data_IF_815395431787
#
_entry.id   IF_815395431787
#
_cell.length_a   1.000
_cell.length_b   1.000
_cell.length_c   1.000
_cell.angle_alpha   90.00
_cell.angle_beta   90.00
_cell.angle_gamma   90.00
#
_symmetry.space_group_name_H-M   'P 1'
#
loop_
_entity.id
_entity.type
_entity.pdbx_description
1 polymer ?
#
# COMPACT_ATOMS: atom_id res chain seq x y z
N UNK A 1 -10.54 -36.59 -4.18
CA UNK A 1 -10.01 -35.65 -2.89
C UNK A 1 -8.82 -35.82 -2.13
N UNK A 2 -7.94 -36.24 -2.52
CA UNK A 2 -6.14 -35.97 -2.32
C UNK A 2 -6.00 -35.24 -3.47
N UNK A 3 -5.75 -35.89 -4.54
CA UNK A 3 -5.14 -34.81 -5.62
C UNK A 3 -6.24 -33.63 -6.21
N UNK A 4 -7.24 -33.29 -6.54
CA UNK A 4 -7.66 -32.10 -5.82
C UNK A 4 -7.34 -31.13 -5.12
N UNK A 5 -6.89 -31.71 -3.51
CA UNK A 5 -6.33 -30.97 -2.53
C UNK A 5 -4.73 -30.52 -2.94
N UNK A 6 -4.06 -31.70 -3.13
CA UNK A 6 -2.65 -31.28 -3.97
C UNK A 6 -2.63 -30.21 -5.00
N UNK A 7 -3.43 -30.28 -5.88
CA UNK A 7 -3.59 -29.75 -6.96
C UNK A 7 -3.50 -27.79 -6.39
N UNK A 8 -4.77 -28.00 -5.94
CA UNK A 8 -5.21 -26.63 -4.92
C UNK A 8 -3.15 -26.00 -4.64
N UNK A 9 -3.45 -26.73 -3.81
CA UNK A 9 -1.65 -26.82 -2.85
C UNK A 9 -0.97 -26.15 -3.49
N UNK A 10 -0.34 -26.96 -4.88
CA UNK A 10 0.32 -26.56 -5.58
C UNK A 10 0.20 -25.94 -6.36
N UNK A 11 -0.68 -24.70 -6.64
CA UNK A 11 -1.09 -23.72 -7.69
C UNK A 11 -1.13 -22.72 -6.25
N UNK A 12 -1.23 -22.40 -5.06
CA UNK A 12 -0.86 -21.91 -4.31
C UNK A 12 0.18 -21.53 -4.27
N UNK A 13 0.85 -22.55 -3.85
CA UNK A 13 2.56 -22.70 -3.98
C UNK A 13 3.37 -21.87 -5.07
N UNK A 14 2.59 -22.35 -6.58
CA UNK A 14 3.51 -22.19 -7.05
C UNK A 14 3.51 -20.01 -7.64
N UNK A 15 2.38 -19.81 -7.60
CA UNK A 15 1.71 -18.69 -7.57
C UNK A 15 2.47 -17.90 -5.96
N UNK A 16 2.43 -18.37 -5.37
CA UNK A 16 3.00 -17.72 -3.69
C UNK A 16 5.11 -17.32 -4.29
N UNK A 17 5.66 -18.62 -4.83
CA UNK A 17 6.41 -18.27 -5.46
C UNK A 17 6.97 -17.49 -6.02
N UNK A 18 5.90 -17.01 -7.52
CA UNK A 18 6.26 -16.64 -8.15
C UNK A 18 6.09 -14.83 -8.27
N UNK A 19 5.20 -14.63 -7.03
CA UNK A 19 4.96 -13.56 -6.30
C UNK A 19 6.24 -13.08 -5.65
N UNK A 20 6.65 -14.22 -4.56
CA UNK A 20 7.93 -13.83 -3.67
C UNK A 20 9.23 -13.50 -4.49
N UNK A 21 8.91 -14.11 -5.91
CA UNK A 21 10.54 -13.48 -7.19
C UNK A 21 10.20 -12.55 -7.00
N UNK A 22 9.01 -11.85 -7.86
CA UNK A 22 8.89 -11.01 -8.44
C UNK A 22 9.11 -9.68 -7.34
N UNK A 23 8.56 -10.07 -6.33
CA UNK A 23 8.97 -8.57 -5.31
C UNK A 23 10.20 -9.12 -4.49
N UNK A 24 11.21 -9.54 -4.93
CA UNK A 24 12.24 -9.39 -4.46
C UNK A 24 12.67 -10.10 -3.17
N UNK A 25 11.83 -11.08 -2.75
CA UNK A 25 11.40 -11.70 -1.40
C UNK A 25 11.01 -11.28 -0.47
N UNK A 26 10.94 -12.13 0.82
CA UNK A 26 9.94 -11.48 1.95
C UNK A 26 10.80 -10.88 3.18
N UNK A 27 11.37 -10.01 3.27
CA UNK A 27 12.33 -8.97 4.20
C UNK A 27 11.62 -8.22 5.03
N UNK A 28 12.06 -7.65 6.03
CA UNK A 28 11.40 -6.76 6.77
C UNK A 28 10.94 -5.57 6.50
N UNK A 29 11.58 -5.14 5.07
CA UNK A 29 10.88 -3.66 4.23
C UNK A 29 9.76 -4.11 3.67
N UNK A 30 9.53 -4.93 3.07
CA UNK A 30 8.27 -5.66 2.38
C UNK A 30 7.20 -5.98 3.81
N UNK A 31 7.65 -6.56 4.51
CA UNK A 31 6.39 -6.90 5.97
C UNK A 31 6.18 -5.51 6.53
N UNK A 32 7.11 -4.29 6.65
CA UNK A 32 6.97 -3.45 6.89
C UNK A 32 5.64 -2.32 6.04
N UNK A 33 5.85 -2.31 4.68
CA UNK A 33 5.12 -1.83 3.74
C UNK A 33 3.69 -2.11 3.96
N UNK A 34 3.76 -3.77 3.80
CA UNK A 34 2.55 -4.41 3.70
C UNK A 34 1.69 -4.06 5.25
N UNK A 35 2.23 -3.81 6.43
CA UNK A 35 1.48 -3.97 7.31
C UNK A 35 1.04 -2.16 7.53
N UNK A 36 1.78 -1.26 6.95
CA UNK A 36 1.32 -0.43 6.54
C UNK A 36 -0.14 0.37 5.56
N UNK A 37 0.25 -0.74 4.31
CA UNK A 37 -0.98 -0.78 3.73
C UNK A 37 -2.33 -1.36 4.39
N UNK A 38 -1.97 -2.36 5.11
CA UNK A 38 -3.18 -2.86 5.48
C UNK A 38 -3.87 -2.31 7.06
N UNK A 39 -3.08 -1.71 7.60
CA UNK A 39 -3.59 -0.81 8.53
C UNK A 39 -4.36 0.60 8.25
N UNK A 40 -3.23 1.50 6.82
CA UNK A 40 -4.07 2.18 6.34
C UNK A 40 -5.73 2.12 5.52
N UNK A 41 -5.60 0.96 4.69
CA UNK A 41 -6.88 -0.05 4.53
C UNK A 41 -8.08 -0.01 5.57
N UNK A 42 -7.81 -0.49 6.47
CA UNK A 42 -8.51 -0.87 7.95
C UNK A 42 -9.13 0.59 8.48
N UNK A 43 -8.12 1.81 8.69
CA UNK A 43 -8.54 2.60 9.06
C UNK A 43 -8.76 3.38 8.08
N UNK A 44 -8.69 3.43 6.52
CA UNK A 44 -10.34 4.42 5.43
C UNK A 44 -11.49 3.87 5.36
N UNK A 45 -11.74 2.37 5.71
CA UNK A 45 -12.69 1.69 6.04
C UNK A 45 -13.53 2.28 7.11
N UNK A 46 -12.42 2.78 8.99
CA UNK A 46 -13.08 3.24 9.51
C UNK A 46 -14.02 4.11 9.44
N UNK A 47 -12.84 5.49 8.42
CA UNK A 47 -13.32 6.39 8.29
C UNK A 47 -14.61 6.34 7.46
N UNK A 48 -14.92 5.95 6.56
CA UNK A 48 -16.02 5.67 5.49
C UNK A 48 -17.29 5.18 6.33
N UNK A 49 -16.67 4.48 7.24
CA UNK A 49 -18.21 3.79 8.53
C UNK A 49 -18.25 5.81 9.39
N UNK A 50 -17.51 6.08 9.76
CA UNK A 50 -17.63 7.14 10.15
C UNK A 50 -18.34 8.32 9.73
N UNK A 51 -18.02 8.46 8.49
CA UNK A 51 -18.75 9.76 7.70
C UNK A 51 -20.46 9.10 6.92
N UNK A 52 -20.51 7.75 7.07
CA UNK A 52 -21.15 7.00 6.64
C UNK A 52 -21.58 6.91 4.85
N UNK A 53 -20.43 7.18 4.23
CA UNK A 53 -19.97 7.21 2.94
C UNK A 53 -19.75 5.61 2.28
N UNK A 54 -20.00 4.53 3.21
CA UNK A 54 -19.46 3.18 2.52
C UNK A 54 -20.24 3.24 1.48
N UNK A 55 -19.08 2.79 0.46
CA UNK A 55 -19.04 2.80 -1.26
C UNK A 55 -17.93 1.64 -1.78
N UNK A 56 -18.62 0.24 -1.99
CA UNK A 56 -17.70 -0.61 -2.88
C UNK A 56 -16.91 0.00 -4.03
N UNK A 57 -17.50 1.44 -4.39
CA UNK A 57 -16.59 2.17 -5.54
C UNK A 57 -15.31 2.55 -4.99
N UNK A 58 -15.61 3.08 -3.96
CA UNK A 58 -14.43 3.98 -3.08
C UNK A 58 -13.23 2.90 -2.78
N UNK A 59 -14.29 1.77 -2.05
CA UNK A 59 -13.29 0.74 -1.66
C UNK A 59 -12.09 0.16 -2.39
N UNK A 60 -13.09 -0.42 -3.85
CA UNK A 60 -12.52 -0.99 -5.06
C UNK A 60 -11.13 0.08 -5.54
N UNK A 61 -11.52 1.39 -5.52
CA UNK A 61 -10.64 2.32 -6.01
C UNK A 61 -9.53 2.53 -4.87
N UNK A 62 -9.60 2.35 -4.01
CA UNK A 62 -8.43 2.37 -2.97
C UNK A 62 -7.88 0.88 -3.18
N UNK A 63 -8.41 -0.55 -2.70
CA UNK A 63 -7.51 -1.84 -3.43
C UNK A 63 -7.10 -1.75 -4.95
N UNK A 64 -7.29 -0.85 -5.91
CA UNK A 64 -6.79 -0.63 -6.84
C UNK A 64 -5.52 0.37 -7.03
N UNK A 65 -5.17 1.13 -6.13
CA UNK A 65 -4.49 1.92 -5.49
C UNK A 65 -3.09 1.09 -5.29
N UNK A 66 -3.68 -0.03 -3.80
CA UNK A 66 -2.63 -0.89 -3.24
C UNK A 66 -1.76 -1.81 -3.87
N UNK A 67 -2.39 -2.22 -4.93
CA UNK A 67 -2.16 -3.16 -5.48
C UNK A 67 -1.00 -3.00 -6.85
N UNK A 68 -1.21 -1.79 -7.52
CA UNK A 68 -0.58 -0.93 -8.20
C UNK A 68 0.96 -0.58 -7.19
N UNK A 69 0.72 -0.22 -5.76
CA UNK A 69 1.99 -0.78 -5.26
C UNK A 69 3.27 -1.89 -5.37
N UNK A 70 2.22 -2.39 -4.93
CA UNK A 70 3.31 -4.37 -5.31
C UNK A 70 3.39 -4.30 -6.80
N UNK A 71 3.03 -3.69 -7.53
CA UNK A 71 3.67 -4.22 -8.98
C UNK A 71 4.76 -3.24 -9.40
N UNK A 72 4.61 -2.15 -8.36
CA UNK A 72 5.36 -1.13 -8.48
C UNK A 72 7.03 -1.11 -7.59
N UNK A 73 6.80 -1.52 -6.57
CA UNK A 73 7.60 -2.56 -6.11
C UNK A 73 8.83 -3.81 -6.76
N UNK A 74 8.12 -4.73 -7.18
CA UNK A 74 8.55 -5.83 -8.07
C UNK A 74 9.54 -5.28 -9.37
N UNK A 75 8.41 -4.04 -9.98
CA UNK A 75 9.59 -3.10 -10.75
C UNK A 75 10.82 -2.89 -10.39
N UNK A 76 10.99 -2.43 -9.14
CA UNK A 76 11.72 -1.71 -8.74
C UNK A 76 12.92 -2.96 -8.28
N UNK A 77 12.49 -4.07 -7.84
CA UNK A 77 13.33 -5.09 -7.72
C UNK A 77 13.82 -5.68 -9.18
N UNK A 78 13.30 -5.77 -10.26
CA UNK A 78 13.66 -6.33 -11.63
C UNK A 78 14.27 -4.99 -11.77
N UNK A 79 14.54 -3.80 -12.41
CA UNK A 79 15.66 -2.76 -11.94
C UNK A 79 16.79 -3.23 -11.38
N UNK A 80 16.91 -3.54 -10.17
CA UNK A 80 17.89 -3.94 -9.14
C UNK A 80 18.55 -5.12 -9.29
N UNK A 81 17.51 -6.46 -10.31
CA UNK A 81 18.49 -7.66 -10.67
C UNK A 81 19.41 -6.93 -12.05
N UNK A 82 18.65 -6.09 -12.93
CA UNK A 82 19.35 -5.62 -14.26
C UNK A 82 20.45 -4.90 -13.76
N UNK A 83 20.51 -3.82 -12.93
CA UNK A 83 21.71 -2.26 -12.51
C UNK A 83 22.81 -3.68 -11.16
N UNK A 84 22.24 -4.41 -10.72
CA UNK A 84 23.04 -5.05 -9.47
C UNK A 84 23.45 -4.63 -8.47
N UNK A 85 22.25 -4.02 -8.45
CA UNK A 85 22.42 -2.88 -7.04
C UNK A 85 21.69 -3.43 -5.63
N UNK A 86 21.67 -4.47 -5.86
CA UNK A 86 21.24 -5.42 -4.47
C UNK A 86 19.42 -5.39 -4.41
N UNK A 87 19.07 -4.47 -3.58
CA UNK A 87 17.73 -4.49 -3.27
C UNK A 87 17.77 -2.91 -2.93
N UNK A 88 18.41 -1.76 -3.96
CA UNK A 88 18.40 -0.11 -3.70
C UNK A 88 17.05 0.55 -4.10
N UNK A 89 17.14 0.00 -5.43
CA UNK A 89 15.69 0.64 -6.19
C UNK A 89 14.28 -0.10 -4.94
N UNK A 90 14.65 -1.42 -5.06
CA UNK A 90 13.16 -1.84 -4.63
C UNK A 90 13.14 -1.43 -3.17
N UNK A 91 13.76 -0.70 -2.01
CA UNK A 91 13.96 -0.58 -0.77
C UNK A 91 13.27 1.03 -1.06
N UNK A 92 14.04 1.93 -1.94
CA UNK A 92 13.83 3.14 -2.38
C UNK A 92 11.59 3.04 -2.52
N UNK A 93 11.34 2.33 -3.69
CA UNK A 93 10.44 2.50 -3.81
C UNK A 93 9.06 1.73 -2.61
N UNK A 94 9.48 1.03 -1.57
CA UNK A 94 9.31 0.47 -0.51
C UNK A 94 9.13 1.87 0.43
N UNK A 95 10.27 2.47 0.96
CA UNK A 95 10.30 3.14 1.48
C UNK A 95 9.10 4.96 1.02
N UNK A 96 9.22 4.67 -0.06
CA UNK A 96 8.65 5.68 -0.50
C UNK A 96 6.88 5.77 -0.37
N UNK A 97 6.49 4.30 -0.76
CA UNK A 97 5.23 4.00 -0.60
C UNK A 97 4.52 3.71 0.83
N UNK A 98 5.69 3.39 1.91
CA UNK A 98 5.48 3.50 3.26
C UNK A 98 5.32 5.12 3.75
N UNK A 99 5.77 6.01 3.16
CA UNK A 99 5.69 7.45 3.10
C UNK A 99 4.31 7.93 2.84
N UNK A 100 3.97 7.58 1.89
CA UNK A 100 2.43 7.46 1.42
C UNK A 100 1.71 6.82 2.38
N UNK A 101 1.56 5.70 2.49
CA UNK A 101 0.49 4.99 3.17
C UNK A 101 0.65 5.63 4.38
N UNK A 102 2.06 6.06 5.46
CA UNK A 102 1.40 6.79 6.65
C UNK A 102 0.97 8.30 6.62
N UNK A 103 1.31 9.19 5.66
CA UNK A 103 0.35 10.27 5.16
C UNK A 103 -1.21 9.81 4.88
N UNK A 104 -1.77 9.15 4.50
CA UNK A 104 -2.89 8.49 4.45
C UNK A 104 -3.38 8.02 5.72
N UNK A 105 -2.43 7.46 6.42
CA UNK A 105 -3.15 6.77 7.89
C UNK A 105 -3.05 7.70 8.90
N UNK A 106 -2.50 8.62 8.86
CA UNK A 106 -2.99 10.10 9.72
C UNK A 106 -3.65 11.01 8.96
N UNK A 107 -4.10 11.06 7.83
CA UNK A 107 -5.23 11.85 7.59
C UNK A 107 -6.68 11.32 7.81
N UNK A 108 -6.49 9.53 7.54
CA UNK A 108 -7.76 8.84 8.07
C UNK A 108 -7.84 8.85 9.76
N UNK A 109 -6.86 9.03 10.79
CA UNK A 109 -6.50 9.20 11.80
C UNK A 109 -7.53 10.48 12.79
N UNK A 110 -6.68 12.03 11.93
CA UNK A 110 -7.58 13.13 12.14
C UNK A 110 -8.96 13.08 11.76
N UNK A 111 -9.53 12.23 10.46
CA UNK A 111 -10.78 12.48 9.98
C UNK A 111 -11.71 11.42 11.26
N UNK A 112 -10.99 10.72 11.67
CA UNK A 112 -12.02 10.14 12.78
C UNK A 112 -12.23 10.49 14.22
N UNK A 113 -11.27 11.83 14.44
CA UNK A 113 -11.03 12.48 15.76
C UNK A 113 -10.14 12.25 16.15
N UNK A 114 -9.05 11.34 16.34
CA UNK A 114 -7.88 11.03 17.29
C UNK A 114 -7.71 12.28 17.44
N UNK A 115 -6.82 12.89 18.54
CA UNK A 115 -6.17 14.33 18.48
C UNK A 115 -4.93 14.38 18.05
N UNK A 116 -4.37 15.13 17.19
CA UNK A 116 -3.24 15.27 16.44
C UNK A 116 -3.26 16.63 16.74
N UNK A 117 -1.80 16.75 16.72
CA UNK A 117 -1.03 18.32 16.98
C UNK A 117 -1.45 19.00 16.01
N UNK A 118 -1.76 20.63 16.02
CA UNK A 118 -2.40 21.14 15.08
C UNK A 118 -1.26 21.46 13.98
N UNK A 119 0.22 21.63 13.86
CA UNK A 119 0.88 21.98 13.19
C UNK A 119 1.05 20.97 12.21
N UNK A 120 0.68 19.31 12.37
CA UNK A 120 0.85 18.08 12.16
C UNK A 120 -0.57 18.14 10.94
N UNK A 121 -1.84 18.34 11.44
CA UNK A 121 -3.28 19.00 10.27
C UNK A 121 -2.53 20.24 9.53
N UNK A 122 -1.90 21.18 9.96
CA UNK A 122 -1.72 22.05 9.11
C UNK A 122 -0.77 21.29 7.71
N UNK A 123 0.08 20.82 8.19
CA UNK A 123 1.36 20.04 7.22
C UNK A 123 -0.02 19.09 6.34
N UNK A 124 -0.81 18.39 6.82
CA UNK A 124 -1.84 17.32 6.12
C UNK A 124 -2.76 18.41 5.12
N UNK A 125 -2.86 19.75 5.74
CA UNK A 125 -3.92 20.12 4.67
C UNK A 125 -3.57 20.95 3.65
N UNK A 126 -2.04 21.08 3.72
CA UNK A 126 -1.16 21.66 2.70
C UNK A 126 -0.60 20.79 1.95
N UNK A 127 -1.00 19.81 1.96
CA UNK A 127 -1.00 18.62 0.97
C UNK A 127 -1.92 17.96 0.39
N UNK A 128 -2.75 18.10 1.14
CA UNK A 128 -4.21 18.18 0.25
C UNK A 128 -4.83 18.92 -0.72
N UNK A 129 -4.55 20.59 -0.59
CA UNK A 129 -4.76 21.27 -1.13
C UNK A 129 -3.57 21.89 -2.52
N UNK A 130 -2.63 21.23 -2.44
CA UNK A 130 -1.66 20.82 -3.71
C UNK A 130 -2.40 19.74 -4.55
N UNK A 131 -2.70 18.95 -4.66
CA UNK A 131 -3.42 17.56 -4.92
C UNK A 131 -5.02 17.67 -5.70
N UNK A 132 -5.65 18.63 -5.05
CA UNK A 132 -6.58 19.78 -6.09
C UNK A 132 -6.73 21.16 -6.79
N UNK A 133 -5.28 21.01 -7.14
CA UNK A 133 -5.36 22.45 -7.69
C UNK A 133 -4.35 21.22 -8.80
N UNK A 134 -3.72 20.08 -8.88
CA UNK A 134 -3.01 19.39 -9.85
C UNK A 134 -3.75 18.72 -11.12
N UNK A 135 -4.69 18.33 -10.17
CA UNK A 135 -5.82 17.50 -10.93
C UNK A 135 -7.05 18.52 -11.99
N UNK A 136 -7.12 19.65 -11.93
CA UNK A 136 -7.67 20.60 -12.12
C UNK A 136 -7.41 21.29 -13.66
N UNK A 137 -6.49 20.81 -14.07
CA UNK A 137 -6.24 21.39 -15.91
C UNK A 137 -6.33 20.09 -16.75
#
# INVERSE_FOLDING_TARGET
MKQTWNLIQTGFVATGGLVGWYLGGFDASLYTLLAFVVVDYITGVLRAINEKKVSSRIGAKGITKKILIFLLVGVGHMLDLELKTGNVLRDAVIFFYISNEGISLLENAVSIGLPVPEKVKEALKQLHGKEDNENGN
#
